data_IF_181364029296
#
_entry.id   IF_181364029296
#
_cell.length_a   1.000
_cell.length_b   1.000
_cell.length_c   1.000
_cell.angle_alpha   90.00
_cell.angle_beta   90.00
_cell.angle_gamma   90.00
#
_symmetry.space_group_name_H-M   'P 1'
#
loop_
_entity.id
_entity.type
_entity.pdbx_description
1 polymer ?
#
# COMPACT_ATOMS: atom_id res chain seq x y z
N UNK A 1 17.15 -7.59 11.55
CA UNK A 1 18.50 -6.77 11.98
C UNK A 1 19.74 -6.54 11.53
N UNK A 2 20.15 -8.10 10.44
CA UNK A 2 21.32 -8.04 9.72
C UNK A 2 21.14 -7.08 8.65
N UNK A 3 19.76 -7.30 8.21
CA UNK A 3 19.87 -6.09 6.92
C UNK A 3 19.95 -4.76 6.91
N UNK A 4 20.14 -3.95 8.21
CA UNK A 4 20.73 -2.45 8.98
C UNK A 4 22.07 -2.38 9.20
N UNK A 5 22.66 -3.59 9.27
CA UNK A 5 23.89 -3.54 9.34
C UNK A 5 24.49 -3.39 8.12
N UNK A 6 24.30 -3.91 6.99
CA UNK A 6 24.81 -3.90 6.03
C UNK A 6 25.39 -2.90 4.99
N UNK A 7 24.84 -1.72 5.40
CA UNK A 7 25.42 -0.16 4.58
C UNK A 7 26.59 0.42 5.13
N UNK A 8 27.25 0.46 4.70
CA UNK A 8 28.63 0.60 4.57
C UNK A 8 28.82 1.84 4.74
N UNK A 9 29.61 2.65 5.59
CA UNK A 9 30.17 3.93 5.31
C UNK A 9 28.91 4.44 6.37
N UNK A 10 28.26 3.89 7.34
CA UNK A 10 27.05 4.89 8.43
C UNK A 10 27.71 4.54 9.52
N UNK A 11 27.81 5.90 10.69
CA UNK A 11 28.14 6.30 11.84
C UNK A 11 27.41 5.67 12.83
N UNK A 12 27.70 4.98 14.50
CA UNK A 12 27.03 4.23 14.74
C UNK A 12 26.34 4.97 15.42
N UNK A 13 26.04 5.89 15.42
CA UNK A 13 24.92 7.23 16.09
C UNK A 13 23.24 7.25 15.02
N UNK A 14 23.36 6.74 13.75
CA UNK A 14 22.51 6.77 12.90
C UNK A 14 22.03 5.54 12.91
N UNK A 15 21.96 4.09 13.39
CA UNK A 15 21.59 2.81 13.06
C UNK A 15 20.53 2.91 14.57
N UNK A 16 20.70 3.39 15.54
CA UNK A 16 19.53 3.19 16.13
C UNK A 16 18.26 4.09 16.13
N UNK A 17 18.07 5.46 14.90
CA UNK A 17 17.15 6.09 14.58
C UNK A 17 16.63 4.97 13.36
N UNK A 18 17.35 4.62 13.01
CA UNK A 18 16.98 3.65 11.51
C UNK A 18 16.58 2.33 12.12
N UNK A 19 16.73 2.25 12.89
CA UNK A 19 15.99 0.93 13.61
C UNK A 19 14.40 1.10 14.10
N UNK A 20 14.43 2.24 14.48
CA UNK A 20 13.12 2.44 15.49
C UNK A 20 12.46 3.14 14.31
N UNK A 21 12.68 3.99 12.95
CA UNK A 21 11.37 4.33 12.07
C UNK A 21 11.17 2.85 11.00
N UNK A 22 12.43 1.84 10.64
CA UNK A 22 12.25 0.20 10.16
C UNK A 22 11.08 -0.18 11.00
N UNK A 23 11.09 -0.02 12.35
CA UNK A 23 9.61 -0.49 12.94
C UNK A 23 8.23 0.40 12.94
N UNK A 24 8.20 1.72 12.57
CA UNK A 24 6.88 2.46 11.90
C UNK A 24 6.92 1.83 10.11
N UNK A 25 7.82 2.18 9.63
CA UNK A 25 7.52 1.48 8.28
C UNK A 25 7.20 -0.37 8.37
N UNK A 26 7.33 -1.12 9.00
CA UNK A 26 6.82 -2.61 9.08
C UNK A 26 5.26 -2.26 9.88
N UNK A 27 5.29 -1.66 10.76
CA UNK A 27 3.57 -1.45 11.39
C UNK A 27 2.92 -0.70 10.81
N UNK A 28 3.20 0.22 9.55
CA UNK A 28 2.42 0.64 8.55
C UNK A 28 2.43 -0.32 7.68
N UNK A 29 3.18 -0.88 6.77
CA UNK A 29 2.63 -2.38 6.39
C UNK A 29 1.67 -3.25 6.36
N UNK A 30 2.00 -3.67 8.04
CA UNK A 30 0.90 -4.58 8.50
C UNK A 30 -0.27 -3.76 8.54
N UNK A 31 -0.59 -2.39 8.86
CA UNK A 31 -1.75 -2.07 9.23
C UNK A 31 -2.37 -1.92 7.40
N UNK A 32 -1.59 -1.39 7.12
CA UNK A 32 -2.16 -1.61 5.32
C UNK A 32 -2.68 -3.20 4.96
N UNK A 33 -2.18 -3.95 4.87
CA UNK A 33 -2.59 -5.25 4.41
C UNK A 33 -3.57 -6.04 5.35
N UNK A 34 -3.71 -5.53 6.84
CA UNK A 34 -4.46 -6.32 7.22
C UNK A 34 -5.83 -5.57 7.11
N UNK A 35 -5.73 -4.57 6.86
CA UNK A 35 -7.42 -4.19 6.09
C UNK A 35 -7.93 -4.76 5.25
N UNK A 36 -7.14 -5.07 3.93
CA UNK A 36 -7.65 -5.60 3.23
C UNK A 36 -7.80 -7.21 3.38
N UNK A 37 -7.07 -7.80 4.09
CA UNK A 37 -7.45 -9.46 4.30
C UNK A 37 -8.39 -9.51 5.07
N UNK A 38 -8.81 -8.31 6.21
CA UNK A 38 -10.49 -8.62 7.09
C UNK A 38 -11.46 -8.15 6.18
N UNK A 39 -11.72 -7.80 4.41
CA UNK A 39 -12.43 -7.28 3.67
C UNK A 39 -13.83 -8.59 3.66
N UNK A 40 -13.15 -9.98 3.51
CA UNK A 40 -14.01 -10.86 3.28
C UNK A 40 -14.77 -11.48 4.86
N UNK A 41 -13.71 -11.36 5.45
CA UNK A 41 -14.52 -11.59 7.06
C UNK A 41 -15.21 -10.68 7.59
N UNK A 42 -15.42 -9.39 7.21
CA UNK A 42 -16.54 -8.39 7.61
C UNK A 42 -17.59 -8.44 6.29
N UNK A 43 -17.48 -9.08 5.27
CA UNK A 43 -18.70 -9.51 4.40
C UNK A 43 -19.14 -10.67 4.94
N UNK A 44 -18.80 -11.66 5.57
CA UNK A 44 -19.32 -12.35 6.23
C UNK A 44 -20.28 -12.07 7.81
N UNK A 45 -19.27 -11.31 8.49
CA UNK A 45 -20.06 -11.64 9.42
C UNK A 45 -21.07 -10.62 9.66
N UNK A 46 -21.10 -9.27 8.94
CA UNK A 46 -22.06 -8.38 8.81
C UNK A 46 -22.77 -9.05 8.14
N UNK A 47 -22.92 -9.60 7.46
CA UNK A 47 -24.17 -10.38 6.64
C UNK A 47 -24.12 -8.95 5.13
N UNK A 48 -23.02 -8.22 4.99
CA UNK A 48 -22.67 -7.36 3.78
C UNK A 48 -23.19 -7.62 2.48
N UNK A 49 -23.53 -6.54 2.24
CA UNK A 49 -23.25 -6.96 0.23
C UNK A 49 -22.15 -6.54 -0.12
N UNK A 50 -21.48 -7.13 -1.23
CA UNK A 50 -20.01 -6.98 -1.96
C UNK A 50 -19.83 -5.99 -1.89
N UNK A 51 -20.21 -4.90 -2.32
CA UNK A 51 -20.32 -3.22 -2.44
C UNK A 51 -20.32 -2.71 -1.19
N UNK A 52 -20.62 -3.08 -0.12
CA UNK A 52 -20.58 -2.36 1.28
C UNK A 52 -19.22 -2.80 2.14
N UNK A 53 -19.31 -4.04 1.53
CA UNK A 53 -17.90 -4.76 2.23
C UNK A 53 -16.50 -3.90 1.65
N UNK A 54 -16.57 -3.60 -0.19
CA UNK A 54 -15.71 -2.53 -0.15
C UNK A 54 -15.71 -1.15 0.06
N UNK A 55 -16.89 -0.85 0.98
CA UNK A 55 -16.67 0.55 1.55
C UNK A 55 -14.97 0.72 2.88
N UNK A 56 -14.78 -0.12 3.38
CA UNK A 56 -13.83 -0.22 4.03
C UNK A 56 -12.31 0.18 3.51
N UNK A 57 -12.01 -0.09 1.62
CA UNK A 57 -11.31 0.49 0.77
C UNK A 57 -11.47 2.04 1.10
N UNK A 58 -12.66 2.33 0.39
CA UNK A 58 -13.11 3.74 -0.03
C UNK A 58 -12.54 4.42 1.36
N UNK A 59 -12.86 4.19 2.54
CA UNK A 59 -12.70 4.50 3.52
C UNK A 59 -11.15 4.92 4.11
N UNK A 60 -10.46 3.59 3.64
CA UNK A 60 -8.95 3.89 3.69
C UNK A 60 -8.71 4.13 3.26
N UNK A 61 -8.34 4.32 1.61
CA UNK A 61 -7.70 5.42 0.89
C UNK A 61 -8.36 6.42 0.66
N UNK A 62 -9.30 7.18 1.27
CA UNK A 62 -9.76 8.19 1.44
C UNK A 62 -8.86 9.33 2.33
N UNK A 63 -8.65 8.44 3.53
CA UNK A 63 -7.85 9.17 4.47
C UNK A 63 -6.51 9.97 4.02
N UNK A 64 -5.40 9.50 2.94
CA UNK A 64 -4.41 10.12 2.45
C UNK A 64 -4.74 10.96 1.77
N UNK A 65 -6.09 11.44 1.42
CA UNK A 65 -6.88 12.53 0.30
C UNK A 65 -6.63 13.74 1.53
N UNK A 66 -7.45 13.28 2.12
CA UNK A 66 -7.74 14.78 3.73
C UNK A 66 -6.24 14.57 4.46
N UNK A 67 -5.65 13.40 4.65
CA UNK A 67 -4.34 13.86 5.73
C UNK A 67 -3.00 14.25 4.88
N UNK A 68 -2.70 14.15 3.90
CA UNK A 68 -1.30 14.29 3.00
C UNK A 68 -0.91 15.90 3.49
N UNK A 69 -1.98 16.83 2.90
CA UNK A 69 -1.37 18.03 2.85
C UNK A 69 -1.65 19.02 4.43
N UNK A 70 -2.40 18.77 5.25
CA UNK A 70 -2.59 18.94 6.90
C UNK A 70 -1.47 18.20 7.60
N UNK A 71 -0.93 16.94 7.06
CA UNK A 71 0.16 16.11 7.71
C UNK A 71 1.54 16.80 8.12
N UNK A 72 1.63 17.65 6.31
CA UNK A 72 3.19 18.11 5.35
C UNK A 72 2.69 20.08 6.13
N UNK A 73 2.03 20.12 6.50
CA UNK A 73 2.14 21.61 7.26
C UNK A 73 2.05 21.16 8.82
N UNK A 74 1.76 20.26 9.44
CA UNK A 74 2.04 20.11 10.92
C UNK A 74 3.77 19.68 10.85
N UNK A 75 4.14 18.88 10.09
CA UNK A 75 5.64 18.39 9.92
C UNK A 75 6.21 19.81 10.11
N UNK A 76 5.83 20.66 9.13
CA UNK A 76 6.29 22.19 8.98
C UNK A 76 6.87 22.95 10.49
N UNK A 77 5.67 22.61 11.46
CA UNK A 77 5.72 23.34 12.66
C UNK A 77 6.11 22.63 13.52
N UNK A 78 5.71 21.29 13.84
CA UNK A 78 6.22 20.25 15.24
C UNK A 78 7.38 19.48 14.77
N UNK A 79 7.97 19.45 13.45
CA UNK A 79 8.83 18.65 13.07
C UNK A 79 9.00 17.29 12.59
N UNK A 80 9.43 16.81 12.54
CA UNK A 80 9.47 15.21 12.18
C UNK A 80 9.09 14.08 13.17
N UNK A 81 9.74 14.34 14.31
CA UNK A 81 9.55 13.16 15.24
C UNK A 81 8.29 13.65 15.97
N UNK A 82 7.78 15.20 16.65
CA UNK A 82 6.64 14.82 16.64
C UNK A 82 5.61 14.70 16.00
N UNK A 83 5.62 14.60 14.75
CA UNK A 83 4.83 14.37 13.28
C UNK A 83 4.73 12.97 13.24
N UNK A 84 5.08 12.01 13.42
CA UNK A 84 5.40 10.83 13.42
C UNK A 84 4.91 10.34 14.75
N UNK A 85 5.35 10.63 15.72
CA UNK A 85 4.93 10.40 17.24
C UNK A 85 2.94 10.26 17.18
N UNK A 86 2.47 11.90 16.82
CA UNK A 86 0.84 12.03 16.06
C UNK A 86 0.33 11.01 15.25
N UNK A 87 1.12 10.69 13.87
CA UNK A 87 0.58 9.85 13.36
C UNK A 87 0.11 8.61 13.71
N UNK A 88 1.80 7.55 14.50
CA UNK A 88 1.26 6.38 15.30
C UNK A 88 0.25 6.97 16.30
N UNK A 89 0.11 7.68 16.83
CA UNK A 89 -1.31 7.64 17.48
C UNK A 89 -2.43 7.84 17.02
N UNK A 90 -3.07 8.29 16.07
CA UNK A 90 -4.23 8.12 15.09
C UNK A 90 -4.22 6.85 15.30
N UNK A 91 -3.21 6.01 14.63
CA UNK A 91 -3.35 4.61 14.27
C UNK A 91 -3.45 3.85 15.45
N UNK A 92 -3.41 4.05 16.78
CA UNK A 92 -3.58 3.69 18.04
C UNK A 92 -5.01 3.71 18.09
N UNK A 93 -5.68 5.20 18.12
CA UNK A 93 -6.58 5.48 18.26
C UNK A 93 -7.68 4.51 17.10
N UNK A 94 -7.38 4.87 16.16
CA UNK A 94 -7.93 3.73 14.92
C UNK A 94 -8.64 2.13 15.28
N UNK A 95 -7.05 1.93 15.96
CA UNK A 95 -7.17 0.14 16.13
C UNK A 95 -8.10 -0.01 17.70
N UNK A 96 -8.30 1.06 18.58
CA UNK A 96 -9.22 0.90 19.99
C UNK A 96 -10.32 0.63 19.09
N UNK A 97 -10.70 1.65 18.23
CA UNK A 97 -12.27 1.80 17.90
C UNK A 97 -12.33 0.66 16.84
N UNK A 98 -11.50 0.31 16.56
CA UNK A 98 -11.97 -1.05 15.68
C UNK A 98 -12.15 -2.15 16.47
N UNK A 99 -11.27 -1.72 17.58
CA UNK A 99 -12.03 -2.87 19.02
C UNK A 99 -13.40 -2.71 19.46
N UNK A 100 -13.18 -1.75 19.57
CA UNK A 100 -14.90 -1.54 20.22
C UNK A 100 -15.91 -1.26 18.99
N UNK A 101 -15.73 -0.91 18.25
CA UNK A 101 -16.75 -1.58 16.73
C UNK A 101 -17.11 -3.08 16.40
N UNK A 102 -16.04 -4.09 16.82
CA UNK A 102 -16.21 -5.83 17.10
C UNK A 102 -16.57 -5.15 18.17
N UNK A 103 -17.01 -5.22 19.08
CA UNK A 103 -17.53 -5.31 20.05
C UNK A 103 -19.46 -4.76 20.16
N UNK A 104 -19.64 -3.46 19.86
CA UNK A 104 -20.60 -2.72 19.38
C UNK A 104 -21.29 -3.48 18.61
N UNK A 105 -20.48 -4.59 17.32
CA UNK A 105 -21.03 -5.34 16.28
C UNK A 105 -21.39 -4.17 15.21
N UNK A 106 -20.82 -3.29 15.08
CA UNK A 106 -21.71 -1.81 14.05
C UNK A 106 -20.61 -1.34 12.94
N UNK A 107 -21.09 -2.35 11.72
CA UNK A 107 -20.52 -1.68 10.37
C UNK A 107 -19.89 -0.28 10.13
N UNK A 108 -20.87 0.38 10.62
CA UNK A 108 -20.31 1.85 10.65
C UNK A 108 -19.45 2.93 11.35
N UNK A 109 -19.21 2.14 12.43
CA UNK A 109 -17.81 1.67 13.48
C UNK A 109 -16.86 1.72 12.65
N UNK A 110 -16.73 0.40 12.04
CA UNK A 110 -15.77 0.24 11.44
C UNK A 110 -15.42 0.58 10.42
N UNK A 111 -16.48 1.43 9.47
CA UNK A 111 -15.54 2.17 8.75
C UNK A 111 -15.27 3.78 9.18
N UNK A 112 -15.64 4.29 10.14
CA UNK A 112 -14.82 5.11 11.02
C UNK A 112 -13.49 4.54 11.84
N UNK A 113 -13.56 3.68 12.41
CA UNK A 113 -12.23 2.92 12.80
C UNK A 113 -11.13 3.02 11.65
N UNK A 114 -11.48 2.12 10.60
CA UNK A 114 -10.83 2.32 9.14
C UNK A 114 -9.97 3.67 8.87
N UNK A 115 -11.07 4.86 8.78
CA UNK A 115 -10.99 6.20 8.35
C UNK A 115 -9.52 6.79 9.27
N UNK A 116 -9.86 6.42 10.55
CA UNK A 116 -9.36 7.04 11.43
C UNK A 116 -7.71 6.59 11.67
N UNK A 117 -7.39 5.15 11.44
CA UNK A 117 -6.59 4.11 11.29
C UNK A 117 -6.04 5.17 10.03
N UNK A 118 -6.58 4.92 8.71
CA UNK A 118 -5.49 5.17 7.50
C UNK A 118 -5.33 6.59 7.88
N UNK A 119 -5.47 7.21 8.29
CA UNK A 119 -5.25 8.92 8.59
C UNK A 119 -3.86 8.54 9.39
N UNK A 120 -4.17 8.05 10.60
CA UNK A 120 -2.31 7.55 10.76
C UNK A 120 -1.30 7.20 9.85
N UNK A 121 -2.28 5.90 9.34
CA UNK A 121 -0.86 4.85 8.59
C UNK A 121 -0.71 5.91 6.72
N UNK A 122 -1.17 7.17 6.88
CA UNK A 122 -1.38 8.19 5.50
C UNK A 122 -0.20 9.31 6.19
N UNK A 123 -0.32 9.42 7.44
CA UNK A 123 0.73 10.52 8.06
C UNK A 123 1.81 9.61 8.25
N UNK A 124 1.90 8.71 8.67
CA UNK A 124 3.50 8.05 8.68
C UNK A 124 4.19 8.02 7.49
N UNK A 125 3.49 7.60 6.52
CA UNK A 125 4.35 7.42 4.90
C UNK A 125 4.84 9.07 4.36
N UNK A 126 3.94 9.90 4.98
CA UNK A 126 4.49 11.51 4.65
C UNK A 126 5.43 11.62 5.32
N UNK A 127 5.42 11.32 6.79
CA UNK A 127 6.69 11.81 7.68
C UNK A 127 7.90 10.78 7.64
N UNK A 128 7.93 9.67 7.36
CA UNK A 128 8.88 8.74 7.80
C UNK A 128 9.52 8.57 6.37
N UNK A 129 9.00 8.88 5.52
CA UNK A 129 10.01 8.67 3.93
C UNK A 129 11.04 9.75 3.89
N UNK A 130 10.91 11.04 3.37
CA UNK A 130 11.28 11.68 4.10
C UNK A 130 12.30 12.21 5.57
N UNK A 131 12.19 11.01 6.61
CA UNK A 131 13.11 11.17 7.73
C UNK A 131 14.13 10.17 7.28
N UNK A 132 13.72 9.32 6.81
CA UNK A 132 14.68 7.99 6.89
C UNK A 132 15.50 8.77 5.27
N UNK A 133 15.35 9.28 4.92
CA UNK A 133 16.28 10.27 3.87
C UNK A 133 17.79 11.02 4.09
N UNK A 134 16.50 12.09 5.42
CA UNK A 134 17.84 12.98 6.06
C UNK A 134 18.73 12.31 7.26
N UNK A 135 18.69 11.03 7.72
CA UNK A 135 18.93 10.72 8.91
C UNK A 135 21.01 10.39 8.38
N UNK A 136 21.25 10.63 7.49
CA UNK A 136 22.44 10.45 7.05
C UNK A 136 23.23 10.80 5.95
N UNK A 137 23.93 10.96 5.56
CA UNK A 137 24.56 11.20 4.25
C UNK A 137 23.94 11.82 3.11
N UNK A 138 23.56 12.22 1.89
CA UNK A 138 22.76 12.47 0.46
C UNK A 138 22.95 10.94 -0.08
N UNK A 139 24.12 10.66 -0.26
CA UNK A 139 24.80 10.18 -1.28
C UNK A 139 24.14 8.58 -0.88
N UNK A 140 23.98 8.05 0.31
CA UNK A 140 23.05 6.81 0.72
C UNK A 140 22.36 7.02 0.59
N UNK A 141 21.02 8.09 0.77
CA UNK A 141 19.42 8.52 1.09
C UNK A 141 18.77 7.26 0.56
N UNK A 142 19.06 7.49 -1.03
CA UNK A 142 18.22 6.40 -1.71
C UNK A 142 18.03 4.63 -1.41
N UNK A 143 19.62 4.24 -0.84
CA UNK A 143 19.63 3.07 -0.15
C UNK A 143 18.76 2.83 1.03
N UNK A 144 19.12 3.87 1.81
CA UNK A 144 18.08 3.83 3.37
C UNK A 144 16.64 3.74 2.88
N UNK A 145 16.04 4.45 2.32
CA UNK A 145 14.62 4.38 1.32
C UNK A 145 14.17 3.20 1.34
N UNK A 146 15.07 2.29 0.60
CA UNK A 146 14.87 1.05 -0.32
C UNK A 146 14.63 -0.02 1.24
N UNK A 147 15.37 -0.32 1.76
CA UNK A 147 15.85 -1.01 2.49
C UNK A 147 14.43 -0.43 3.83
N UNK A 148 13.99 0.29 3.89
CA UNK A 148 13.07 1.00 4.53
C UNK A 148 11.49 0.28 3.71
N UNK A 149 11.80 0.40 2.65
CA UNK A 149 10.43 0.20 1.75
C UNK A 149 10.31 -1.24 1.76
N UNK A 150 11.58 -2.10 1.75
CA UNK A 150 11.67 -3.72 2.10
C UNK A 150 11.05 -4.04 3.61
N UNK A 151 11.27 -3.03 4.54
CA UNK A 151 10.58 -3.89 5.99
C UNK A 151 9.28 -3.45 5.57
N UNK A 152 8.48 -2.50 5.27
CA UNK A 152 7.56 -2.26 4.83
C UNK A 152 6.54 -3.20 4.44
N UNK A 153 7.46 -3.77 2.99
CA UNK A 153 7.07 -4.65 2.34
C UNK A 153 6.97 -6.23 2.81
N UNK A 154 7.27 -6.38 4.05
CA UNK A 154 7.72 -7.59 4.61
C UNK A 154 7.13 -7.54 5.56
N UNK A 155 5.83 -6.44 6.49
CA UNK A 155 4.86 -6.18 7.33
C UNK A 155 3.72 -6.62 6.27
N UNK A 156 3.76 -5.88 5.13
CA UNK A 156 2.63 -5.60 4.48
C UNK A 156 2.01 -7.73 3.60
N UNK A 157 3.51 -8.69 3.49
CA UNK A 157 3.09 -10.12 3.27
C UNK A 157 2.90 -11.20 4.58
N UNK A 158 3.67 -10.11 5.69
CA UNK A 158 3.40 -11.08 6.99
C UNK A 158 1.81 -10.57 7.89
N UNK A 159 1.16 -10.07 7.57
CA UNK A 159 -0.01 -9.40 7.88
C UNK A 159 -1.24 -10.58 7.73
N UNK A 160 -1.56 -11.13 6.51
CA UNK A 160 -1.93 -12.26 6.01
C UNK A 160 -1.41 -13.22 6.56
N UNK A 161 -0.53 -13.90 7.04
CA UNK A 161 -0.23 -15.08 7.41
C UNK A 161 -0.18 -14.71 9.62
N UNK A 162 -0.34 -13.54 9.56
CA UNK A 162 -0.70 -12.91 11.29
C UNK A 162 -1.99 -13.73 11.31
N UNK A 163 -3.14 -13.01 10.44
CA UNK A 163 -4.66 -12.93 10.26
C UNK A 163 -5.08 -14.69 10.06
N UNK A 164 -4.38 -15.02 9.09
CA UNK A 164 -4.62 -16.96 9.14
C UNK A 164 -4.21 -17.87 10.45
N UNK A 165 -2.89 -17.01 11.25
CA UNK A 165 -2.49 -17.95 12.43
C UNK A 165 -3.59 -17.41 13.67
N UNK A 166 -4.20 -16.68 13.95
CA UNK A 166 -5.10 -16.23 14.54
C UNK A 166 -6.68 -17.36 14.08
N UNK A 167 -6.90 -17.26 12.60
CA UNK A 167 -7.41 -18.02 12.61
C UNK A 167 -7.80 -19.28 12.92
N UNK A 168 -6.70 -19.84 12.96
CA UNK A 168 -6.25 -21.32 13.27
C UNK A 168 -6.30 -21.23 15.04
N UNK A 169 -5.90 -20.13 15.65
CA UNK A 169 -6.07 -20.32 17.07
C UNK A 169 -7.40 -20.36 17.60
N UNK A 170 -8.27 -19.66 17.00
CA UNK A 170 -9.67 -19.44 17.18
C UNK A 170 -10.44 -20.25 16.78
N UNK A 171 -10.73 -21.53 15.71
CA UNK A 171 -11.29 -22.17 15.43
C UNK A 171 -12.87 -21.44 15.08
N UNK A 172 -13.54 -21.32 13.96
CA UNK A 172 -14.64 -20.37 13.56
C UNK A 172 -16.18 -21.10 14.42
N UNK A 173 -16.56 -20.67 15.65
CA UNK A 173 -17.91 -21.09 15.75
C UNK A 173 -18.68 -19.25 15.82
N UNK A 174 -19.83 -19.46 14.91
CA UNK A 174 -20.01 -18.17 14.65
C UNK A 174 -20.85 -16.97 15.71
N UNK A 175 -20.57 -17.41 16.97
CA UNK A 175 -20.34 -16.69 18.51
C UNK A 175 -19.11 -16.28 18.54
N UNK A 176 -18.16 -17.07 18.49
CA UNK A 176 -16.32 -16.56 18.91
C UNK A 176 -15.93 -16.08 17.72
N UNK A 177 -16.50 -15.25 16.86
CA UNK A 177 -15.53 -14.36 15.44
C UNK A 177 -15.46 -13.01 15.87
N UNK A 178 -15.75 -12.86 16.94
CA UNK A 178 -15.66 -11.23 17.38
C UNK A 178 -14.09 -11.24 18.09
N UNK A 179 -14.33 -12.25 19.20
CA UNK A 179 -13.01 -11.74 20.23
C UNK A 179 -11.21 -11.94 19.09
N UNK A 180 -11.12 -12.63 18.44
CA UNK A 180 -10.06 -12.98 17.52
C UNK A 180 -9.33 -11.56 16.87
N UNK A 181 -10.45 -11.01 15.87
CA UNK A 181 -9.84 -9.88 15.74
C UNK A 181 -9.98 -8.48 16.58
N UNK A 182 -10.79 -8.69 17.38
CA UNK A 182 -10.93 -7.54 18.52
C UNK A 182 -9.51 -7.45 19.34
N UNK A 183 -8.75 -8.81 19.46
CA UNK A 183 -7.58 -8.87 20.23
C UNK A 183 -6.48 -8.56 18.98
N UNK A 184 -6.59 -8.93 17.71
CA UNK A 184 -5.36 -8.49 16.40
C UNK A 184 -5.17 -7.19 16.72
N UNK A 185 -6.28 -6.49 16.86
CA UNK A 185 -6.11 -4.30 16.61
C UNK A 185 -5.93 -4.08 18.33
N UNK A 186 -6.32 -4.74 19.38
CA UNK A 186 -5.54 -4.41 20.26
C UNK A 186 -4.03 -4.96 20.90
N UNK A 187 -3.49 -6.05 20.24
CA UNK A 187 -2.28 -6.29 20.22
C UNK A 187 -1.30 -5.28 18.90
N UNK A 188 -1.98 -4.61 17.83
CA UNK A 188 -1.79 -3.54 17.20
C UNK A 188 -1.49 -2.50 17.73
N UNK A 189 -2.43 -2.18 18.47
CA UNK A 189 -2.70 -0.96 19.23
C UNK A 189 -1.42 -0.72 20.36
N UNK A 190 -1.09 -2.30 20.93
CA UNK A 190 -0.08 -2.12 21.95
C UNK A 190 0.92 -1.89 21.24
N UNK A 191 1.46 -2.66 20.25
CA UNK A 191 2.46 -2.71 19.47
C UNK A 191 2.89 -1.03 19.02
N UNK A 192 2.13 -0.46 18.93
CA UNK A 192 1.96 1.13 18.56
C UNK A 192 2.22 2.02 19.71
N UNK A 193 1.54 1.54 20.94
CA UNK A 193 2.02 2.36 22.02
C UNK A 193 3.68 2.15 22.32
N UNK A 194 4.33 0.36 22.13
CA UNK A 194 5.54 0.46 22.73
C UNK A 194 6.06 1.21 21.38
N UNK A 195 5.41 1.28 20.29
CA UNK A 195 6.56 2.51 19.31
C UNK A 195 6.87 3.98 19.95
N UNK A 196 5.82 4.44 20.08
CA UNK A 196 5.89 5.91 20.50
C UNK A 196 6.64 6.12 21.99
N UNK A 197 6.54 4.49 22.53
CA UNK A 197 7.08 4.69 23.90
C UNK A 197 9.07 4.64 23.61
N UNK A 198 9.29 3.83 22.60
CA UNK A 198 10.67 4.03 21.78
C UNK A 198 10.78 5.20 21.16
N UNK A 199 10.03 5.99 20.26
CA UNK A 199 10.49 7.05 19.66
C UNK A 199 10.61 8.00 20.49
N UNK A 200 10.01 8.43 22.14
CA UNK A 200 9.95 8.96 23.48
C UNK A 200 11.87 8.75 23.92
N UNK A 201 12.10 7.81 23.92
CA UNK A 201 13.25 6.93 24.34
C UNK A 201 14.63 7.61 23.53
N UNK A 202 14.26 7.06 22.71
CA UNK A 202 15.47 7.02 21.26
C UNK A 202 15.29 8.92 21.14
N UNK A 203 16.67 9.86 20.94
CA UNK A 203 16.86 10.77 20.58
C UNK A 203 17.18 10.88 18.71
N UNK A 204 15.68 10.62 18.16
CA UNK A 204 15.85 11.17 17.13
C UNK A 204 16.14 12.76 17.00
N UNK A 205 17.07 13.05 15.95
CA UNK A 205 17.41 14.24 14.79
C UNK A 205 16.39 14.55 14.51
N UNK A 206 15.95 15.90 15.16
CA UNK A 206 14.31 16.51 14.86
C UNK A 206 14.89 17.56 13.89
N UNK A 207 14.49 17.44 12.55
CA UNK A 207 13.92 18.36 11.68
C UNK A 207 12.80 18.85 11.39
N UNK A 208 13.16 20.39 10.89
CA UNK A 208 12.07 21.40 10.63
C UNK A 208 12.19 21.32 9.09
N UNK A 209 11.06 21.65 8.51
CA UNK A 209 10.83 21.62 6.92
C UNK A 209 10.78 22.74 6.85
N UNK A 210 11.72 23.75 6.11
CA UNK A 210 11.64 25.23 5.64
C UNK A 210 10.19 25.34 5.37
N UNK A 211 9.77 26.66 5.02
CA UNK A 211 8.77 27.03 4.75
C UNK A 211 7.93 26.67 3.29
N UNK A 212 6.66 26.19 3.45
CA UNK A 212 5.84 25.35 2.66
C UNK A 212 6.09 26.63 1.22
N UNK A 213 6.48 26.67 0.61
CA UNK A 213 6.38 27.37 -0.60
C UNK A 213 4.73 27.39 -1.44
N UNK A 214 5.18 28.80 -1.68
CA UNK A 214 3.14 29.18 -2.07
C UNK A 214 2.61 28.16 -3.50
N UNK A 215 1.65 27.32 -3.09
CA UNK A 215 0.95 26.35 -3.88
C UNK A 215 0.50 26.15 -4.67
N UNK A 216 -0.20 27.39 -4.87
CA UNK A 216 -1.03 27.87 -5.66
C UNK A 216 -1.09 28.21 -7.27
N UNK A 217 0.21 28.93 -7.32
CA UNK A 217 0.86 29.27 -8.57
C UNK A 217 1.22 27.57 -9.02
N UNK A 218 1.82 26.75 -8.76
CA UNK A 218 2.48 26.00 -9.18
C UNK A 218 1.55 24.52 -9.48
N UNK A 219 0.68 24.23 -8.89
CA UNK A 219 -0.77 23.49 -8.42
C UNK A 219 -1.09 23.57 -10.25
N UNK A 220 -1.26 24.59 -10.71
CA UNK A 220 -2.13 25.16 -12.20
C UNK A 220 -1.21 25.10 -13.35
N UNK A 221 0.74 24.81 -13.48
CA UNK A 221 1.66 25.06 -14.22
C UNK A 221 1.46 22.99 -14.22
N UNK A 222 1.47 21.96 -13.17
CA UNK A 222 1.55 20.57 -13.25
C UNK A 222 0.77 20.03 -13.87
N UNK A 223 -0.78 20.03 -13.93
CA UNK A 223 -1.67 20.18 -14.41
C UNK A 223 -1.68 20.22 -16.09
N UNK A 224 -0.84 21.50 -16.33
CA UNK A 224 -0.58 21.16 -17.93
C UNK A 224 0.44 20.75 -18.52
N UNK A 225 1.08 19.50 -17.65
CA UNK A 225 2.30 18.67 -17.82
C UNK A 225 1.21 17.44 -18.45
N UNK A 226 1.31 16.75 -19.70
CA UNK A 226 0.55 15.61 -20.04
C UNK A 226 1.11 14.36 -19.65
N UNK A 227 2.40 14.32 -19.22
CA UNK A 227 3.13 12.92 -18.79
C UNK A 227 2.38 13.15 -16.95
N UNK A 228 2.70 14.45 -16.55
CA UNK A 228 2.06 14.68 -14.96
C UNK A 228 0.59 14.01 -15.23
N UNK A 229 -0.02 14.57 -15.62
CA UNK A 229 -1.80 14.02 -15.85
C UNK A 229 -2.16 12.67 -15.99
N UNK A 230 -1.28 12.21 -17.12
CA UNK A 230 -1.12 10.92 -17.28
C UNK A 230 -0.50 10.24 -16.18
N UNK A 231 0.12 10.37 -15.50
CA UNK A 231 0.71 9.85 -14.34
C UNK A 231 -0.15 9.52 -13.28
N UNK A 232 -0.89 10.91 -13.12
CA UNK A 232 -1.89 10.78 -11.88
C UNK A 232 -2.79 9.50 -12.39
N UNK A 233 -3.60 9.79 -13.40
CA UNK A 233 -4.25 8.17 -13.98
C UNK A 233 -3.68 7.17 -14.02
N UNK A 234 -2.39 7.39 -14.39
CA UNK A 234 -2.05 5.28 -14.25
C UNK A 234 -1.56 5.28 -12.54
N UNK A 235 -1.30 6.15 -11.71
CA UNK A 235 -1.40 5.78 -10.58
C UNK A 235 -2.64 5.56 -9.88
N UNK A 236 -3.96 6.25 -10.05
CA UNK A 236 -5.05 6.05 -9.72
C UNK A 236 -5.55 4.47 -10.08
N UNK A 237 -5.35 4.51 -11.41
CA UNK A 237 -5.50 2.79 -11.93
C UNK A 237 -4.81 1.80 -11.27
N UNK A 238 -3.26 2.26 -11.21
CA UNK A 238 -2.59 0.97 -10.62
C UNK A 238 -2.99 0.84 -9.34
N UNK A 239 -2.54 1.85 -8.32
CA UNK A 239 -3.43 1.38 -7.04
C UNK A 239 -4.48 0.61 -7.10
N UNK A 240 -5.56 1.45 -7.70
CA UNK A 240 -6.77 0.66 -7.58
C UNK A 240 -7.00 -0.60 -8.05
N UNK A 241 -6.60 -1.01 -9.59
CA UNK A 241 -6.03 -2.61 -9.58
C UNK A 241 -5.59 -3.50 -9.21
N UNK A 242 -4.09 -2.44 -8.30
CA UNK A 242 -3.32 -3.99 -7.38
C UNK A 242 -4.15 -4.14 -5.84
N UNK A 243 -5.34 -3.25 -5.35
CA UNK A 243 -6.07 -3.10 -3.91
C UNK A 243 -7.23 -4.23 -4.65
N UNK A 244 -8.16 -4.11 -5.45
CA UNK A 244 -9.15 -4.70 -6.06
C UNK A 244 -8.70 -6.22 -6.03
N UNK A 245 -7.83 -6.60 -6.31
CA UNK A 245 -7.34 -7.80 -6.36
C UNK A 245 -6.58 -8.30 -5.30
N UNK A 246 -5.98 -7.78 -4.74
CA UNK A 246 -5.23 -7.88 -3.50
C UNK A 246 -6.42 -8.35 -2.64
N UNK A 247 -7.77 -7.92 -2.42
CA UNK A 247 -8.89 -7.81 -1.67
C UNK A 247 -9.67 -9.16 -2.31
N UNK A 248 -10.38 -8.76 -3.53
CA UNK A 248 -11.28 -10.17 -4.40
C UNK A 248 -10.54 -11.26 -4.22
N UNK A 249 -8.97 -11.35 -4.70
CA UNK A 249 -8.60 -12.64 -4.61
C UNK A 249 -8.80 -13.81 -3.65
N UNK A 250 -8.95 -13.03 -2.19
CA UNK A 250 -9.16 -14.05 -1.45
C UNK A 250 -10.32 -14.58 -1.41
N UNK A 251 -11.60 -13.83 -1.68
CA UNK A 251 -12.91 -14.10 -1.96
C UNK A 251 -12.64 -15.10 -3.61
N UNK A 252 -12.48 -15.07 -3.98
CA UNK A 252 -12.06 -15.63 -5.26
C UNK A 252 -11.62 -17.14 -4.95
N UNK A 253 -10.88 -17.28 -3.88
CA UNK A 253 -9.88 -18.56 -3.38
C UNK A 253 -11.21 -19.52 -2.72
N UNK A 254 -11.93 -18.52 -1.65
CA UNK A 254 -12.74 -19.12 -0.59
C UNK A 254 -13.95 -19.48 -1.28
N UNK A 255 -14.64 -18.77 -2.45
CA UNK A 255 -15.89 -19.56 -3.36
C UNK A 255 -15.66 -20.76 -3.34
N UNK A 256 -17.11 -21.71 -3.40
CA UNK A 256 -16.59 -22.79 -3.31
C UNK A 256 -16.87 -23.25 -4.40
N UNK A 257 -17.81 -22.44 -5.58
CA UNK A 257 -17.72 -23.10 -7.30
C UNK A 257 -16.52 -22.27 -7.97
N UNK A 258 -15.62 -21.81 -7.51
CA UNK A 258 -14.46 -21.18 -7.94
C UNK A 258 -12.96 -21.75 -7.25
N UNK A 259 -12.33 -21.52 -6.28
CA UNK A 259 -11.23 -21.78 -5.38
C UNK A 259 -11.77 -22.95 -4.72
N UNK A 260 -12.52 -22.84 -3.97
CA UNK A 260 -12.97 -24.13 -3.11
C UNK A 260 -12.31 -24.67 -1.91
N UNK A 261 -11.37 -23.42 -1.36
CA UNK A 261 -10.51 -23.54 -0.19
C UNK A 261 -11.02 -23.02 1.20
N UNK A 262 -10.20 -23.17 2.10
CA UNK A 262 -11.05 -22.94 3.41
C UNK A 262 -10.60 -21.52 3.29
N UNK A 263 -11.28 -20.75 4.48
CA UNK A 263 -11.09 -19.10 4.57
C UNK A 263 -9.25 -19.47 5.24
N UNK A 264 -8.87 -19.89 5.87
CA UNK A 264 -7.74 -19.95 6.74
C UNK A 264 -6.63 -19.94 5.03
N UNK A 265 -6.85 -21.14 4.46
CA UNK A 265 -5.98 -21.90 3.30
C UNK A 265 -6.00 -20.42 2.34
N UNK A 266 -7.00 -19.71 1.97
CA UNK A 266 -7.14 -19.00 1.30
C UNK A 266 -6.52 -17.67 1.97
N UNK A 267 -6.86 -17.48 3.03
CA UNK A 267 -5.62 -16.24 4.31
C UNK A 267 -4.47 -16.26 3.81
N UNK A 268 -3.94 -17.90 4.35
CA UNK A 268 -2.66 -17.70 4.34
C UNK A 268 -2.23 -17.73 2.57
N UNK A 269 -2.44 -17.82 1.54
CA UNK A 269 -2.07 -17.97 0.09
C UNK A 269 -2.24 -16.56 -0.31
N UNK A 270 -3.00 -15.79 0.05
CA UNK A 270 -3.16 -14.13 0.20
C UNK A 270 -1.35 -13.52 0.16
N UNK A 271 -0.91 -13.98 1.16
CA UNK A 271 0.63 -13.74 1.21
C UNK A 271 1.71 -14.02 0.33
N UNK A 272 1.47 -14.63 -0.56
CA UNK A 272 1.93 -14.81 -2.02
C UNK A 272 1.56 -13.57 -2.69
N UNK A 273 0.33 -13.36 -2.91
CA UNK A 273 0.23 -12.36 -3.97
C UNK A 273 1.63 -10.93 -3.52
N UNK A 274 1.44 -10.53 -2.08
CA UNK A 274 2.17 -9.55 -1.55
C UNK A 274 3.74 -9.85 -1.74
N UNK A 275 4.16 -10.92 -1.04
CA UNK A 275 5.40 -11.90 -1.07
C UNK A 275 5.75 -11.57 -3.12
N UNK A 276 4.95 -12.01 -3.71
CA UNK A 276 5.21 -11.91 -5.14
C UNK A 276 5.69 -10.64 -5.56
N UNK A 277 4.89 -9.43 -5.00
CA UNK A 277 5.11 -8.10 -4.98
C UNK A 277 6.93 -7.76 -4.38
N UNK A 278 7.01 -8.23 -2.83
CA UNK A 278 8.24 -7.75 -2.55
C UNK A 278 9.48 -8.58 -3.34
N UNK A 279 9.17 -9.62 -3.44
CA UNK A 279 10.30 -10.52 -4.83
C UNK A 279 10.62 -9.78 -5.75
N UNK A 280 9.17 -9.29 -6.74
CA UNK A 280 9.62 -8.57 -7.53
C UNK A 280 10.22 -7.08 -7.97
N UNK A 281 10.18 -6.56 -6.44
CA UNK A 281 10.55 -5.08 -6.60
C UNK A 281 12.47 -5.39 -6.27
N UNK A 282 12.62 -6.60 -5.43
CA UNK A 282 13.86 -7.08 -5.10
C UNK A 282 14.57 -7.29 -6.29
N UNK A 283 13.95 -8.22 -7.21
CA UNK A 283 14.25 -8.50 -8.27
C UNK A 283 14.69 -7.51 -9.41
N UNK A 284 13.42 -6.50 -9.59
CA UNK A 284 13.70 -5.25 -10.64
C UNK A 284 15.01 -4.40 -9.86
N UNK A 285 14.99 -4.69 -8.68
CA UNK A 285 15.84 -3.45 -8.46
C UNK A 285 17.64 -4.14 -8.54
N UNK A 286 17.72 -5.44 -8.78
CA UNK A 286 18.88 -5.81 -9.42
C UNK A 286 19.10 -6.09 -10.50
N UNK A 287 18.10 -5.64 -11.27
CA UNK A 287 18.39 -5.52 -13.11
C UNK A 287 17.67 -4.28 -13.87
N UNK A 288 17.31 -3.12 -12.96
CA UNK A 288 16.65 -2.04 -13.03
C UNK A 288 17.89 -1.64 -13.60
N UNK A 289 19.28 -1.32 -13.82
CA UNK A 289 20.22 -1.03 -14.42
C UNK A 289 20.47 -1.61 -16.05
N UNK A 290 20.11 -2.52 -16.10
CA UNK A 290 20.10 -3.45 -17.64
C UNK A 290 18.74 -3.33 -18.35
N UNK A 291 17.32 -3.16 -17.61
CA UNK A 291 16.34 -3.14 -18.53
C UNK A 291 15.64 -1.89 -18.42
N UNK A 292 15.22 -1.64 -19.37
CA UNK A 292 14.21 -0.06 -19.88
C UNK A 292 13.00 0.00 -19.21
N UNK A 293 13.12 0.67 -18.34
CA UNK A 293 11.95 0.62 -16.82
C UNK A 293 10.35 0.52 -17.89
N UNK A 294 10.43 1.40 -19.07
CA UNK A 294 8.89 1.17 -19.59
C UNK A 294 8.97 0.25 -20.50
N UNK A 295 9.50 -0.27 -21.21
CA UNK A 295 9.33 -1.53 -21.52
C UNK A 295 9.04 -2.69 -20.66
N UNK A 296 9.52 -2.76 -19.48
CA UNK A 296 9.29 -3.85 -18.34
C UNK A 296 7.90 -3.62 -17.98
N UNK A 297 7.61 -2.04 -17.53
CA UNK A 297 6.48 -1.86 -17.39
C UNK A 297 5.23 -2.60 -18.02
N UNK A 298 5.35 -2.39 -19.50
CA UNK A 298 4.39 -2.75 -20.65
C UNK A 298 4.30 -4.25 -20.63
N UNK A 299 5.56 -5.15 -20.43
CA UNK A 299 5.15 -6.44 -20.34
C UNK A 299 4.62 -6.86 -19.17
N UNK A 300 4.99 -6.53 -17.96
CA UNK A 300 4.50 -6.72 -16.61
C UNK A 300 3.16 -6.23 -16.75
N UNK A 301 2.53 -5.53 -17.34
CA UNK A 301 1.14 -4.95 -17.28
C UNK A 301 0.16 -5.83 -18.54
N UNK A 302 0.68 -6.21 -19.45
CA UNK A 302 0.38 -7.27 -20.43
C UNK A 302 0.13 -8.39 -19.93
N UNK A 303 1.12 -9.06 -18.98
CA UNK A 303 0.95 -10.60 -18.11
C UNK A 303 0.29 -10.42 -17.26
N UNK A 304 0.05 -9.08 -16.46
CA UNK A 304 -0.69 -9.06 -15.53
C UNK A 304 -2.45 -9.26 -15.85
N UNK A 305 -2.60 -8.32 -17.00
CA UNK A 305 -4.05 -8.33 -17.78
C UNK A 305 -4.21 -9.89 -18.42
N UNK A 306 -3.39 -10.60 -18.72
CA UNK A 306 -3.73 -11.64 -19.25
C UNK A 306 -3.38 -12.69 -18.36
N UNK A 307 -3.46 -12.59 -16.91
CA UNK A 307 -3.30 -13.53 -15.55
C UNK A 307 -4.76 -13.32 -15.13
N UNK A 308 -5.39 -11.67 -15.13
CA UNK A 308 -6.69 -11.86 -14.64
C UNK A 308 -7.64 -12.34 -15.58
N UNK A 309 -7.36 -12.61 -16.93
CA UNK A 309 -7.98 -12.95 -18.16
C UNK A 309 -8.50 -14.51 -18.18
N UNK A 310 -7.02 -15.09 -17.55
CA UNK A 310 -6.87 -16.56 -17.22
C UNK A 310 -7.99 -16.85 -16.38
N UNK A 311 -7.97 -15.62 -15.23
CA UNK A 311 -8.87 -16.32 -14.31
C UNK A 311 -10.25 -15.94 -14.22
N UNK A 312 -10.91 -15.33 -15.00
CA UNK A 312 -11.91 -15.03 -15.70
C UNK A 312 -12.25 -16.21 -16.57
N UNK A 313 -11.44 -16.75 -17.21
CA UNK A 313 -12.05 -18.31 -18.23
C UNK A 313 -11.93 -19.31 -17.48
N UNK A 314 -10.53 -19.76 -17.17
CA UNK A 314 -10.49 -20.71 -16.17
C UNK A 314 -11.79 -21.02 -14.83
N UNK A 315 -12.40 -20.06 -14.29
CA UNK A 315 -13.68 -20.45 -13.16
C UNK A 315 -13.07 -21.27 -12.35
N UNK A 316 -11.74 -21.38 -11.80
CA UNK A 316 -11.28 -22.51 -10.91
C UNK A 316 -10.50 -22.35 -10.01
N UNK A 317 -9.78 -23.08 -9.00
CA UNK A 317 -8.87 -22.99 -8.38
C UNK A 317 -7.58 -22.04 -9.26
N UNK A 318 -7.14 -22.73 -10.48
CA UNK A 318 -6.08 -22.06 -11.15
C UNK A 318 -6.26 -20.57 -11.68
N UNK A 319 -7.50 -20.17 -11.72
CA UNK A 319 -7.82 -18.73 -11.74
C UNK A 319 -7.26 -18.22 -10.29
N UNK A 320 -7.62 -18.51 -9.58
CA UNK A 320 -7.02 -18.09 -8.44
C UNK A 320 -5.46 -17.75 -8.23
N UNK A 321 -4.71 -18.93 -8.80
CA UNK A 321 -3.22 -19.32 -8.91
C UNK A 321 -2.88 -17.96 -9.66
N UNK A 322 -3.60 -17.64 -10.79
CA UNK A 322 -3.38 -16.51 -11.97
C UNK A 322 -3.30 -15.13 -11.10
N UNK A 323 -4.56 -15.46 -10.03
CA UNK A 323 -4.59 -13.93 -9.53
C UNK A 323 -3.57 -13.39 -8.50
N UNK A 324 -2.64 -14.41 -7.62
CA UNK A 324 -1.69 -14.69 -7.15
C UNK A 324 -0.94 -13.99 -7.69
N UNK A 325 0.00 -14.76 -8.38
CA UNK A 325 0.91 -14.47 -9.68
C UNK A 325 0.51 -12.86 -9.79
N UNK A 326 -0.13 -12.49 -10.54
CA UNK A 326 -0.48 -11.04 -10.41
C UNK A 326 0.48 -9.69 -9.42
N UNK A 327 0.70 -10.21 -8.55
CA UNK A 327 1.17 -9.62 -7.14
C UNK A 327 2.70 -9.32 -7.51
N UNK A 328 3.06 -10.04 -8.53
CA UNK A 328 4.89 -10.25 -8.71
C UNK A 328 4.70 -9.39 -10.04
N UNK A 329 3.89 -9.20 -10.81
CA UNK A 329 3.55 -7.88 -11.87
C UNK A 329 3.53 -6.67 -10.80
N UNK A 330 2.91 -6.77 -10.71
CA UNK A 330 2.77 -5.49 -10.22
C UNK A 330 3.90 -4.39 -9.79
N UNK A 331 4.88 -5.25 -8.79
CA UNK A 331 5.87 -5.04 -7.98
C UNK A 331 6.39 -3.26 -8.85
N UNK A 332 7.22 -3.77 -9.73
CA UNK A 332 7.76 -2.70 -10.77
C UNK A 332 6.77 -1.81 -11.12
N UNK A 333 5.71 -1.54 -11.37
CA UNK A 333 4.12 -0.31 -12.04
C UNK A 333 5.05 0.44 -10.90
N UNK A 334 4.31 1.03 -9.87
CA UNK A 334 4.38 2.10 -9.24
C UNK A 334 5.74 2.88 -9.10
N UNK A 335 6.61 2.29 -8.82
CA UNK A 335 8.50 3.24 -9.44
C UNK A 335 8.28 3.79 -10.53
N UNK A 336 7.79 2.90 -11.50
CA UNK A 336 8.20 3.13 -13.10
C UNK A 336 7.12 4.53 -13.37
N UNK A 337 5.81 4.07 -12.84
CA UNK A 337 4.59 5.41 -13.18
C UNK A 337 5.62 6.63 -12.33
N UNK A 338 5.55 6.30 -11.32
CA UNK A 338 6.10 7.40 -10.55
C UNK A 338 7.19 8.53 -10.73
N UNK A 339 8.31 7.39 -11.11
CA UNK A 339 9.36 8.23 -11.65
C UNK A 339 9.36 9.23 -13.06
N UNK A 340 8.52 8.26 -13.90
CA UNK A 340 8.08 9.16 -15.23
C UNK A 340 7.27 10.37 -15.12
N UNK A 341 6.41 10.09 -13.88
CA UNK A 341 5.60 11.11 -14.00
C UNK A 341 5.93 12.43 -13.57
N UNK A 342 7.03 12.85 -12.57
CA UNK A 342 7.97 13.28 -11.72
C UNK A 342 9.23 14.29 -12.64
N UNK A 343 9.52 13.41 -13.83
CA UNK A 343 10.48 13.59 -14.73
C UNK A 343 10.42 14.82 -15.06
N UNK A 344 11.51 15.90 -15.37
CA UNK A 344 11.73 16.87 -15.22
C UNK A 344 11.21 18.00 -14.89
N UNK A 345 10.40 18.31 -13.84
CA UNK A 345 9.38 18.43 -13.01
C UNK A 345 10.36 20.18 -11.82
N UNK A 346 11.65 19.67 -11.88
CA UNK A 346 12.66 20.48 -10.81
C UNK A 346 11.91 21.06 -9.74
N UNK A 347 11.39 21.79 -9.54
CA UNK A 347 11.11 22.42 -7.71
C UNK A 347 9.60 22.00 -7.54
N UNK A 348 9.39 21.59 -8.74
CA UNK A 348 7.63 21.38 -9.09
C UNK A 348 7.66 19.39 -8.13
N UNK A 349 8.78 18.84 -8.23
CA UNK A 349 8.73 17.43 -7.93
C UNK A 349 8.19 17.02 -6.51
N UNK A 350 8.24 18.19 -5.58
CA UNK A 350 7.62 17.37 -4.33
C UNK A 350 6.24 17.85 -4.44
N UNK A 351 5.37 18.97 -4.91
CA UNK A 351 4.22 18.79 -5.11
C UNK A 351 3.39 18.04 -5.86
N UNK A 352 3.92 17.95 -6.76
CA UNK A 352 3.78 16.55 -7.66
C UNK A 352 3.46 15.10 -7.16
N UNK A 353 4.52 15.05 -6.26
CA UNK A 353 4.45 13.34 -5.53
C UNK A 353 3.76 13.63 -4.57
N UNK A 354 2.93 14.44 -4.19
CA UNK A 354 1.84 14.88 -3.09
C UNK A 354 0.50 14.96 -3.92
N UNK A 355 0.43 15.32 -4.71
CA UNK A 355 -0.70 14.75 -5.85
C UNK A 355 -0.52 13.24 -6.11
N UNK A 356 0.37 12.77 -6.73
CA UNK A 356 0.81 11.25 -7.22
C UNK A 356 0.24 10.38 -5.81
N UNK A 357 0.44 10.75 -4.91
CA UNK A 357 -0.11 9.59 -3.74
C UNK A 357 -1.51 9.83 -3.62
N UNK A 358 -2.15 11.14 -3.36
CA UNK A 358 -3.37 11.57 -3.54
C UNK A 358 -3.99 10.97 -4.52
N UNK A 359 -3.54 10.62 -5.60
CA UNK A 359 -4.27 9.94 -6.86
C UNK A 359 -4.08 8.48 -5.94
N UNK A 360 -3.58 7.90 -5.33
CA UNK A 360 -3.91 6.67 -4.89
C UNK A 360 -5.13 6.58 -4.11
N UNK A 361 -6.35 7.37 -3.91
CA UNK A 361 -7.83 7.26 -3.68
C UNK A 361 -8.22 5.91 -4.85
N UNK A 362 -7.94 5.81 -6.02
CA UNK A 362 -7.86 4.33 -6.96
C UNK A 362 -8.14 3.28 -5.86
N UNK A 363 -7.49 3.19 -5.30
CA UNK A 363 -7.29 1.81 -4.22
C UNK A 363 -9.07 1.70 -3.40
N UNK A 364 -9.76 3.00 -3.14
CA UNK A 364 -10.62 3.07 -2.79
C UNK A 364 -12.35 2.60 -3.97
N UNK A 365 -11.93 3.14 -4.97
CA UNK A 365 -12.52 3.56 -6.06
C UNK A 365 -13.26 2.66 -6.69
N UNK A 366 -12.09 1.34 -7.57
CA UNK A 366 -12.13 0.65 -7.93
C UNK A 366 -12.20 -0.93 -7.49
N UNK A 367 -12.33 -0.90 -6.25
CA UNK A 367 -12.57 -2.11 -5.14
C UNK A 367 -14.09 -1.91 -5.42
N UNK A 368 -14.62 -0.59 -5.20
CA UNK A 368 -15.32 -0.14 -4.91
C UNK A 368 -16.95 -0.93 -6.19
N UNK A 369 -15.94 -0.38 -7.04
CA UNK A 369 -16.37 -0.82 -8.51
C UNK A 369 -16.47 -2.00 -8.41
N UNK A 370 -15.52 -2.56 -8.71
CA UNK A 370 -15.72 -4.26 -8.29
C UNK A 370 -16.68 -4.76 -7.29
N UNK A 371 -16.40 -4.49 -6.31
CA UNK A 371 -17.49 -4.89 -5.37
C UNK A 371 -18.96 -4.68 -6.18
N UNK A 372 -19.29 -3.74 -6.78
CA UNK A 372 -21.17 -3.65 -7.13
C UNK A 372 -20.78 -4.30 -7.93
N UNK A 373 -19.65 -5.15 -9.09
CA UNK A 373 -19.84 -5.94 -10.25
C UNK A 373 -20.24 -6.94 -9.73
N UNK A 374 -19.34 -7.14 -8.54
CA UNK A 374 -19.98 -9.08 -7.67
C UNK A 374 -21.14 -8.84 -7.38
N UNK A 375 -21.65 -8.44 -7.06
CA UNK A 375 -23.65 -8.02 -7.04
C UNK A 375 -24.54 -8.38 -7.61
N UNK A 376 -24.24 -7.43 -9.03
CA UNK A 376 -24.63 -7.51 -9.89
C UNK A 376 -24.48 -8.56 -11.24
N UNK A 377 -23.35 -9.04 -11.56
CA UNK A 377 -23.08 -10.22 -12.33
C UNK A 377 -22.17 -11.05 -11.79
N UNK A 378 -22.21 -11.19 -10.75
CA UNK A 378 -21.52 -12.37 -9.79
C UNK A 378 -19.49 -12.35 -9.97
N UNK A 379 -18.85 -12.94 -8.65
CA UNK A 379 -17.71 -13.09 -8.43
C UNK A 379 -16.61 -12.86 -9.36
N UNK A 380 -16.86 -13.96 -10.44
CA UNK A 380 -16.32 -14.53 -11.32
C UNK A 380 -15.83 -12.91 -12.40
N UNK A 381 -17.10 -12.45 -13.00
CA UNK A 381 -17.30 -11.86 -14.12
C UNK A 381 -16.85 -10.25 -13.47
N UNK A 382 -16.20 -9.87 -12.42
CA UNK A 382 -15.88 -8.83 -11.65
C UNK A 382 -14.71 -8.00 -11.68
N UNK A 383 -14.02 -9.50 -12.16
CA UNK A 383 -12.55 -9.35 -12.94
C UNK A 383 -12.47 -8.66 -14.13
N UNK A 384 -13.28 -8.41 -14.81
CA UNK A 384 -13.47 -7.35 -16.13
C UNK A 384 -12.85 -6.60 -15.27
N UNK A 385 -13.31 -5.73 -14.40
CA UNK A 385 -12.99 -4.30 -13.71
C UNK A 385 -11.36 -4.00 -13.69
N UNK A 386 -10.69 -4.97 -13.26
CA UNK A 386 -9.13 -5.21 -13.08
C UNK A 386 -8.58 -5.49 -14.79
N UNK A 387 -9.57 -6.29 -15.52
CA UNK A 387 -8.64 -6.34 -16.74
C UNK A 387 -8.85 -5.24 -17.30
N UNK A 388 -9.93 -4.82 -17.63
CA UNK A 388 -9.90 -3.19 -18.01
C UNK A 388 -9.03 -2.35 -17.64
N UNK A 389 -8.93 -2.44 -16.27
CA UNK A 389 -8.15 -1.24 -16.19
C UNK A 389 -6.44 -1.58 -16.37
N UNK A 390 -6.00 -2.95 -16.38
CA UNK A 390 -4.80 -3.23 -16.74
C UNK A 390 -4.80 -2.86 -18.33
N UNK A 391 -5.63 -2.91 -18.99
CA UNK A 391 -5.67 -2.26 -20.07
C UNK A 391 -5.42 -0.98 -20.77
N UNK A 392 -6.20 -0.22 -19.87
CA UNK A 392 -5.74 1.28 -19.56
C UNK A 392 -4.44 1.38 -19.14
N UNK A 393 -3.78 0.77 -17.98
CA UNK A 393 -2.55 0.63 -17.63
C UNK A 393 -1.19 0.84 -19.00
N UNK A 394 -1.91 -0.66 -20.06
CA UNK A 394 -0.64 -0.81 -20.89
C UNK A 394 -1.37 0.93 -21.72
N UNK A 395 -2.28 1.02 -22.35
CA UNK A 395 -2.51 1.99 -22.99
C UNK A 395 -1.72 3.22 -22.51
N UNK A 396 -1.53 3.59 -21.29
CA UNK A 396 -0.95 4.58 -20.74
C UNK A 396 0.49 4.35 -21.02
N UNK A 397 1.00 3.22 -21.21
CA UNK A 397 2.45 2.71 -21.23
C UNK A 397 2.90 2.58 -22.64
N UNK A 398 1.95 2.62 -23.06
CA UNK A 398 2.17 2.85 -24.91
C UNK A 398 2.41 4.43 -25.24
N UNK A 399 2.13 4.87 -24.54
CA UNK A 399 2.34 6.75 -24.97
C UNK A 399 3.34 7.36 -23.64
N UNK A 400 4.02 6.20 -23.04
CA UNK A 400 4.72 6.97 -22.42
C UNK A 400 6.53 7.05 -23.19
N UNK A 401 7.03 7.65 -23.19
CA UNK A 401 8.18 8.02 -24.24
C UNK A 401 9.11 7.46 -23.19
N UNK A 402 9.96 6.52 -24.07
CA UNK A 402 10.80 6.12 -23.60
C UNK A 402 12.27 6.98 -22.80
N UNK A 403 13.27 6.90 -22.39
CA UNK A 403 14.37 7.62 -22.30
C UNK A 403 14.94 7.24 -23.40
N UNK A 404 15.42 8.71 -24.19
CA UNK A 404 16.57 8.48 -24.99
C UNK A 404 17.94 7.37 -24.80
N UNK A 405 18.24 6.73 -24.94
CA UNK A 405 19.40 5.41 -24.48
C UNK A 405 20.29 6.61 -24.50
N UNK A 406 21.20 6.58 -22.88
CA UNK A 406 22.40 7.40 -23.06
C UNK A 406 23.25 6.58 -24.07
N UNK A 407 23.74 7.50 -25.53
CA UNK A 407 24.69 7.39 -26.03
C UNK A 407 26.12 7.40 -25.45
N UNK A 408 26.62 5.99 -25.38
CA UNK A 408 27.87 5.61 -25.13
C UNK A 408 28.82 6.74 -25.74
N UNK A 409 28.94 7.56 -24.75
CA UNK A 409 29.98 8.41 -24.92
C UNK A 409 30.97 8.17 -24.32
N UNK A 410 31.64 7.20 -24.11
CA UNK A 410 32.82 6.76 -23.57
C UNK A 410 33.66 6.29 -25.01
N UNK A 411 34.22 7.12 -26.29
CA UNK A 411 35.65 6.75 -26.88
C UNK A 411 36.76 7.69 -25.86
#
# INVERSE_FOLDING_TARGET
MTLITALPGESHGIRKPLAVLACAFFLWGCLTSINSVLIPFFYHYFSLTYRDAMLVNVAFYLAPFVACLPCSALMARLGYRMTLILAIGFAVVGCLLMALAMWLVQFSWVLVAIFILAIGVAAMQVVANPYVTRLGPEETAAGRLSVASAINSTGTTAAPLLVAGILVLFPVSLAAHQEPVRWLFLALAALACGLIGLLYCCHLPDFRQGQIQRLNHSAKELFRETHFVMGLLAIFTYVGVEVAIGTTALSYLSDASLGALSMQQATSLIAIYWGGSLAGRMLYGMVAHRVNAVSAFRIATAIAGMLVGLAIVSGSRWGGICLLLVGLMNSLMYPVIFSQSVRNLGDKTSLASAFLIMAGIGGGVLPFLQGWMMDVIGLRLSFLVPCAAYLLLLLVGLKMRQPAAASSQAA
#
